data_IF_473357059018
#
_entry.id   IF_473357059018
#
_cell.length_a   1.000
_cell.length_b   1.000
_cell.length_c   1.000
_cell.angle_alpha   90.00
_cell.angle_beta   90.00
_cell.angle_gamma   90.00
#
_symmetry.space_group_name_H-M   'P 1'
#
loop_
_entity.id
_entity.type
_entity.pdbx_description
1 polymer ?
#
# COMPACT_ATOMS: atom_id res chain seq x y z
N UNK A 1 -14.62 24.30 -0.66
CA UNK A 1 -15.23 23.78 -0.78
C UNK A 1 -15.74 22.46 -0.04
N UNK A 2 -16.20 22.35 0.82
CA UNK A 2 -17.04 21.35 1.97
C UNK A 2 -15.75 20.09 2.12
N UNK A 3 -15.13 21.08 3.34
CA UNK A 3 -14.50 19.79 4.62
C UNK A 3 -16.02 18.59 5.03
N UNK A 4 -16.86 18.55 4.71
CA UNK A 4 -17.99 18.02 5.30
C UNK A 4 -18.03 16.58 4.99
N UNK A 5 -17.02 15.92 4.11
CA UNK A 5 -17.42 14.54 3.94
C UNK A 5 -15.77 14.29 4.45
N UNK A 6 -15.11 14.60 5.20
CA UNK A 6 -13.65 13.95 5.81
C UNK A 6 -13.57 12.91 6.70
N UNK A 7 -14.56 13.09 7.66
CA UNK A 7 -14.60 12.41 8.54
C UNK A 7 -16.07 11.37 8.47
N UNK A 8 -16.72 11.75 7.36
CA UNK A 8 -17.84 10.77 6.95
C UNK A 8 -17.17 9.55 6.16
N UNK A 9 -16.47 9.97 5.46
CA UNK A 9 -15.91 8.95 4.04
C UNK A 9 -15.65 7.69 4.52
N UNK A 10 -15.14 7.50 5.94
CA UNK A 10 -14.90 6.31 6.65
C UNK A 10 -15.84 5.10 6.33
N UNK A 11 -14.87 4.15 5.37
CA UNK A 11 -16.02 2.51 4.76
C UNK A 11 -16.01 1.85 5.91
N UNK A 12 -14.94 1.42 6.28
CA UNK A 12 -14.51 0.72 7.39
C UNK A 12 -14.61 0.80 8.80
N UNK A 13 -14.88 -0.08 9.81
CA UNK A 13 -14.38 0.45 11.48
C UNK A 13 -13.18 -0.01 12.08
N UNK A 14 -12.33 -0.52 11.16
CA UNK A 14 -11.01 -0.64 11.20
C UNK A 14 -10.18 0.70 10.37
N UNK A 15 -9.31 1.10 10.46
CA UNK A 15 -8.83 1.80 9.97
C UNK A 15 -6.89 1.54 9.62
N UNK A 16 -6.52 -0.02 10.33
CA UNK A 16 -5.86 -0.76 10.12
C UNK A 16 -5.79 -2.08 10.50
N UNK A 17 -5.13 -3.12 9.95
CA UNK A 17 -5.12 -4.50 10.15
C UNK A 17 -3.83 -4.99 10.17
N UNK A 18 -3.79 -6.28 9.93
CA UNK A 18 -2.01 -7.00 9.73
C UNK A 18 -2.76 -8.23 8.26
N UNK A 19 -1.95 -7.83 7.45
CA UNK A 19 -2.67 -9.12 6.29
C UNK A 19 -1.07 -9.59 5.70
N UNK A 20 -0.54 -10.76 6.06
CA UNK A 20 0.22 -11.93 5.74
C UNK A 20 1.53 -11.45 6.73
N UNK A 21 1.12 -11.10 7.86
CA UNK A 21 2.22 -10.47 9.20
C UNK A 21 2.95 -9.15 9.09
N UNK A 22 1.85 -8.43 7.31
CA UNK A 22 2.43 -6.87 7.37
C UNK A 22 1.29 -6.03 7.77
N UNK A 23 1.81 -4.91 8.57
CA UNK A 23 0.87 -4.08 9.09
C UNK A 23 0.11 -3.30 7.71
N UNK A 24 -1.00 -2.84 7.44
CA UNK A 24 -1.40 -2.36 6.93
C UNK A 24 -2.44 -1.34 7.61
N UNK A 25 -2.65 0.39 6.86
CA UNK A 25 -3.43 0.90 7.78
C UNK A 25 -4.32 2.42 6.51
N UNK A 26 -4.99 2.55 6.67
CA UNK A 26 -5.70 3.87 5.96
C UNK A 26 -6.16 5.06 6.68
N UNK A 27 -5.85 6.06 6.08
CA UNK A 27 -5.79 7.37 6.70
C UNK A 27 -7.50 7.97 7.25
N UNK A 28 -8.04 7.21 6.21
CA UNK A 28 -9.89 7.31 6.42
C UNK A 28 -10.77 6.38 6.32
N UNK A 29 -10.25 4.94 6.61
CA UNK A 29 -10.55 3.47 6.14
C UNK A 29 -11.38 3.24 5.09
N UNK A 30 -10.84 4.20 3.83
CA UNK A 30 -11.58 3.48 2.99
C UNK A 30 -11.61 2.37 2.48
N UNK A 31 -12.27 1.53 1.97
CA UNK A 31 -12.31 -0.03 1.52
C UNK A 31 -11.42 -0.02 0.22
N UNK A 32 -11.60 0.37 -0.97
CA UNK A 32 -10.76 0.48 -1.85
C UNK A 32 -9.11 0.63 -1.73
N UNK A 33 -8.70 1.59 -0.82
CA UNK A 33 -7.03 1.66 -0.72
C UNK A 33 -7.04 0.15 0.29
N UNK A 34 -7.75 0.01 1.42
CA UNK A 34 -7.63 -1.31 1.85
C UNK A 34 -7.68 -2.65 1.00
N UNK A 35 -7.89 -3.00 -0.04
CA UNK A 35 -7.98 -3.82 -0.95
C UNK A 35 -6.77 -4.00 -1.67
N UNK A 36 -6.47 -2.46 -1.96
CA UNK A 36 -4.55 -2.68 -2.65
C UNK A 36 -3.46 -3.04 -1.89
N UNK A 37 -4.04 -2.30 -0.50
CA UNK A 37 -3.11 -3.15 0.04
C UNK A 37 -2.81 -4.52 0.62
N UNK A 38 -3.98 -5.23 0.67
CA UNK A 38 -4.30 -6.50 1.01
C UNK A 38 -3.61 -7.41 -0.07
N UNK A 39 -4.25 -7.39 -1.54
CA UNK A 39 -3.90 -7.64 -2.44
C UNK A 39 -1.91 -7.66 -2.66
N UNK A 40 -1.32 -6.26 -2.03
CA UNK A 40 -0.13 -6.16 -1.98
C UNK A 40 0.32 -7.30 -0.91
N UNK A 41 0.25 -7.27 0.39
CA UNK A 41 0.62 -8.18 1.11
C UNK A 41 0.62 -9.79 0.62
N UNK A 42 -0.95 -10.18 0.16
CA UNK A 42 -0.84 -11.14 -0.41
C UNK A 42 0.17 -11.52 -1.57
N UNK A 43 0.42 -10.96 -2.65
CA UNK A 43 1.62 -10.95 -3.52
C UNK A 43 3.01 -10.90 -3.16
N UNK A 44 3.00 -9.83 -1.92
CA UNK A 44 4.81 -10.60 -1.39
C UNK A 44 4.33 -11.84 -0.77
N UNK A 45 3.77 -11.92 0.17
CA UNK A 45 3.41 -13.64 0.92
C UNK A 45 3.76 -14.88 0.09
N UNK A 46 2.95 -15.01 -1.05
CA UNK A 46 3.07 -15.42 -2.24
C UNK A 46 4.94 -16.05 -2.70
N UNK A 47 5.68 -14.79 -2.97
CA UNK A 47 7.35 -14.73 -3.17
C UNK A 47 8.07 -15.13 -1.76
N UNK A 48 7.27 -14.83 -0.74
CA UNK A 48 7.95 -15.21 0.66
C UNK A 48 8.87 -13.81 0.50
N UNK A 49 8.61 -12.72 0.11
CA UNK A 49 8.80 -11.33 0.11
C UNK A 49 8.27 -10.39 1.83
N UNK A 50 7.52 -10.94 2.46
CA UNK A 50 6.61 -10.33 3.30
C UNK A 50 7.44 -9.55 4.61
N UNK A 51 8.34 -10.29 5.20
CA UNK A 51 9.40 -10.15 6.20
C UNK A 51 10.35 -8.59 5.26
N UNK A 52 10.41 -8.54 4.02
CA UNK A 52 11.00 -7.14 3.87
C UNK A 52 10.16 -5.42 3.80
N UNK A 53 8.86 -6.00 4.42
CA UNK A 53 7.75 -5.14 4.41
C UNK A 53 7.90 -4.73 5.88
N UNK A 54 7.92 -3.35 6.43
CA UNK A 54 7.49 -3.23 7.73
C UNK A 54 6.00 -2.75 8.08
N UNK A 55 5.54 -1.66 7.39
CA UNK A 55 4.45 -1.15 7.13
C UNK A 55 4.07 -0.47 5.61
N UNK A 56 2.44 -0.93 5.25
CA UNK A 56 1.82 -0.36 4.60
C UNK A 56 0.89 1.07 5.05
N UNK A 57 0.78 2.51 4.22
CA UNK A 57 -0.10 3.19 5.06
C UNK A 57 -0.82 3.88 3.46
N UNK A 58 -1.82 4.48 3.48
CA UNK A 58 -2.67 4.57 2.53
C UNK A 58 -2.53 6.22 3.05
N UNK A 59 -2.74 6.99 2.82
CA UNK A 59 -2.84 8.75 2.41
C UNK A 59 -3.96 8.85 1.87
N UNK A 60 -5.30 8.73 1.91
CA UNK A 60 -6.62 8.93 1.50
C UNK A 60 -6.75 10.53 0.97
N UNK A 61 -5.74 11.28 1.58
CA UNK A 61 -6.00 12.70 1.05
C UNK A 61 -4.83 13.14 -0.05
N UNK A 62 -3.99 12.62 0.11
CA UNK A 62 -2.97 12.98 -1.01
C UNK A 62 -2.93 11.62 -1.82
N UNK A 63 -4.04 10.43 -1.67
CA UNK A 63 -3.96 9.53 -2.76
C UNK A 63 -2.66 8.68 -3.28
N UNK A 64 -1.93 8.42 -2.24
CA UNK A 64 -0.56 7.78 -1.95
C UNK A 64 -0.78 7.07 -1.21
N UNK A 65 -0.22 5.84 -1.37
CA UNK A 65 0.25 4.41 -0.53
C UNK A 65 1.81 4.81 -0.37
N UNK A 66 2.15 4.98 0.88
CA UNK A 66 3.46 5.07 1.39
C UNK A 66 3.94 3.39 1.85
N UNK A 67 5.03 3.16 1.24
CA UNK A 67 5.53 1.56 1.61
C UNK A 67 6.94 1.41 2.59
N UNK A 68 7.29 1.10 3.63
CA UNK A 68 8.26 1.40 4.39
C UNK A 68 8.78 -0.54 4.48
N UNK A 69 9.83 -0.18 4.03
CA UNK A 69 10.84 -1.33 4.27
C UNK A 69 11.66 -1.96 5.65
N UNK A 70 12.22 -2.75 5.79
CA UNK A 70 12.86 -3.21 7.43
C UNK A 70 14.27 -2.78 6.67
N UNK A 71 14.63 -2.61 5.42
CA UNK A 71 15.89 -2.75 5.63
C UNK A 71 16.58 -1.16 4.16
N UNK A 72 16.58 -0.24 4.04
CA UNK A 72 17.62 0.34 3.11
C UNK A 72 18.24 -0.16 2.33
N UNK A 73 18.85 -0.92 2.35
CA UNK A 73 19.86 -1.79 1.75
C UNK A 73 19.17 -2.45 0.85
N UNK A 74 18.29 -2.65 0.71
CA UNK A 74 17.12 -3.42 -0.27
C UNK A 74 17.19 -2.67 -1.69
N UNK A 75 17.31 -1.69 -1.55
CA UNK A 75 17.36 -0.56 -3.07
C UNK A 75 18.17 -1.22 -4.48
N UNK A 76 17.33 -1.46 -5.29
CA UNK A 76 18.42 -2.20 -6.24
C UNK A 76 18.27 -3.44 -6.30
N UNK A 77 18.20 -4.14 -5.48
CA UNK A 77 18.21 -6.13 -5.10
C UNK A 77 17.49 -6.29 -6.07
N UNK A 78 17.35 -7.39 -6.75
CA UNK A 78 16.42 -8.55 -6.83
C UNK A 78 14.88 -8.72 -6.03
N UNK A 79 15.41 -8.61 -4.78
CA UNK A 79 14.62 -8.40 -4.15
C UNK A 79 13.62 -7.05 -4.05
N UNK A 80 13.86 -5.98 -4.20
CA UNK A 80 13.29 -4.94 -4.30
C UNK A 80 12.79 -4.45 -5.39
N UNK A 81 13.12 -5.44 -6.85
CA UNK A 81 12.27 -5.42 -8.26
C UNK A 81 11.42 -5.96 -8.31
N UNK A 82 11.36 -7.36 -7.29
CA UNK A 82 10.37 -8.40 -7.24
C UNK A 82 9.12 -7.66 -6.57
N UNK A 83 9.68 -6.99 -4.74
CA UNK A 83 8.07 -6.21 -4.34
C UNK A 83 7.87 -5.35 -5.25
N UNK A 84 8.83 -4.71 -5.96
CA UNK A 84 7.78 -3.27 -6.82
C UNK A 84 6.78 -3.79 -7.91
N UNK A 85 7.39 -5.38 -8.82
CA UNK A 85 6.66 -5.55 -9.27
C UNK A 85 5.21 -5.88 -8.52
N UNK A 86 5.52 -6.66 -7.87
CA UNK A 86 3.96 -6.82 -6.55
C UNK A 86 3.14 -5.45 -6.79
N UNK A 87 4.07 -4.02 -6.22
CA UNK A 87 3.33 -2.69 -5.84
C UNK A 87 2.74 -2.57 -6.98
N UNK A 88 3.48 -2.75 -8.30
CA UNK A 88 3.12 -2.07 -9.94
C UNK A 88 1.66 -3.02 -9.99
N UNK A 89 1.46 -3.79 -9.75
CA UNK A 89 0.46 -4.62 -9.67
C UNK A 89 -0.82 -4.48 -8.75
N UNK A 90 -0.62 -4.37 -7.78
CA UNK A 90 -1.83 -4.55 -7.01
C UNK A 90 -2.19 -2.88 -6.28
N UNK A 91 -1.38 -2.01 -6.43
CA UNK A 91 -1.54 -0.47 -6.06
C UNK A 91 -1.18 0.06 -7.05
N UNK A 92 -2.42 1.30 -7.19
CA UNK A 92 -2.81 2.74 -8.00
C UNK A 92 -1.62 3.22 -7.97
N UNK A 93 -1.36 4.13 -6.96
CA UNK A 93 -0.07 5.41 -6.86
C UNK A 93 0.49 4.80 -5.47
N UNK A 94 1.72 4.78 -5.33
CA UNK A 94 2.94 4.34 -4.52
C UNK A 94 4.15 5.14 -4.50
N UNK A 95 4.68 5.32 -2.91
CA UNK A 95 5.71 5.97 -3.04
C UNK A 95 7.03 4.49 -3.22
N UNK A 96 7.56 4.80 -3.75
CA UNK A 96 8.62 3.43 -3.94
C UNK A 96 10.20 3.94 -3.72
N UNK A 97 10.91 4.52 -2.51
CA UNK A 97 12.75 5.16 -2.22
C UNK A 97 11.99 6.70 -2.67
N UNK A 98 11.21 7.13 -1.94
CA UNK A 98 10.71 8.68 -2.50
C UNK A 98 10.38 9.58 -4.15
N UNK A 99 10.49 8.26 -4.86
CA UNK A 99 9.72 8.51 -6.24
C UNK A 99 8.41 7.94 -5.97
N UNK A 100 7.52 8.52 -6.25
CA UNK A 100 6.08 8.18 -7.02
C UNK A 100 5.87 7.85 -7.97
N UNK A 101 4.97 5.97 -7.77
CA UNK A 101 5.12 5.10 -8.76
C UNK A 101 3.59 5.34 -9.12
N UNK A 102 3.28 4.62 -10.15
CA UNK A 102 1.81 4.46 -11.21
C UNK A 102 1.86 2.86 -11.02
N UNK A 103 0.87 1.99 -10.51
CA UNK A 103 0.89 0.79 -10.97
C UNK A 103 -0.31 0.44 -11.25
N UNK A 104 -1.19 -0.38 -11.10
CA UNK A 104 -2.65 -1.07 -11.32
C UNK A 104 -3.59 0.58 -11.99
N UNK A 105 -3.46 0.86 -12.83
CA UNK A 105 -4.57 1.04 -13.80
C UNK A 105 -5.92 1.00 -13.66
N UNK A 106 -6.96 1.43 -13.24
CA UNK A 106 -8.68 1.19 -13.36
C UNK A 106 -9.04 1.48 -15.27
N UNK A 107 -8.62 0.76 -15.53
CA UNK A 107 -8.52 0.79 -17.13
C UNK A 107 -10.32 -0.46 -17.19
N UNK A 108 -11.26 -0.04 -17.79
CA UNK A 108 -12.52 -1.04 -18.16
C UNK A 108 -12.35 -1.53 -19.11
#
# INVERSE_FOLDING_TARGET
>A
MNEWFGEKSTQLDISGLTAFGIPVSTRYGRSGEMVEMVEFAEALAKERLEGYVKNVFYDSKADICDIEFTDSRLQGTPVDDAMLAAAKKTISQFTWHGIVQHGRSFGG
#
